data_IF_609749746104
#
_entry.id   IF_609749746104
#
_cell.length_a   1.000
_cell.length_b   1.000
_cell.length_c   1.000
_cell.angle_alpha   90.00
_cell.angle_beta   90.00
_cell.angle_gamma   90.00
#
_symmetry.space_group_name_H-M   'P 1'
#
loop_
_entity.id
_entity.type
_entity.pdbx_description
1 polymer ?
#
# COMPACT_ATOMS: atom_id res chain seq x y z
N UNK A 1 -27.60 8.25 8.07
CA UNK A 1 -26.57 9.65 7.37
C UNK A 1 -25.14 8.72 7.71
N UNK A 2 -25.01 7.87 8.19
CA UNK A 2 -23.47 7.86 8.73
C UNK A 2 -23.11 6.73 7.57
N UNK A 3 -23.76 6.05 6.81
CA UNK A 3 -23.33 5.40 5.32
C UNK A 3 -22.98 6.35 4.39
N UNK A 4 -23.82 7.35 3.79
CA UNK A 4 -23.48 8.45 2.92
C UNK A 4 -22.17 9.08 3.12
N UNK A 5 -22.52 9.88 4.85
CA UNK A 5 -21.02 10.80 5.62
C UNK A 5 -19.85 9.83 5.13
N UNK A 6 -19.62 8.56 5.49
CA UNK A 6 -18.66 7.75 5.62
C UNK A 6 -18.45 7.87 3.77
N UNK A 7 -19.47 7.18 3.11
CA UNK A 7 -19.09 7.07 1.63
C UNK A 7 -18.17 8.17 0.89
N UNK A 8 -19.16 9.34 1.50
CA UNK A 8 -17.98 10.65 0.88
C UNK A 8 -16.87 11.00 1.42
N UNK A 9 -16.70 10.95 3.14
CA UNK A 9 -15.03 11.18 3.33
C UNK A 9 -14.40 9.75 2.72
N UNK A 10 -14.63 8.64 2.54
CA UNK A 10 -13.60 7.77 1.93
C UNK A 10 -13.55 7.83 0.30
N UNK A 11 -14.46 8.70 -0.19
CA UNK A 11 -14.37 9.20 -2.02
C UNK A 11 -13.57 10.53 -1.91
N UNK A 12 -13.76 11.45 -1.14
CA UNK A 12 -12.60 12.22 -1.09
C UNK A 12 -10.67 11.87 -0.40
N UNK A 13 -10.91 11.31 0.14
CA UNK A 13 -9.76 10.13 0.53
C UNK A 13 -9.13 9.28 -0.81
N UNK A 14 -9.84 9.04 -1.30
CA UNK A 14 -9.60 8.43 -2.81
C UNK A 14 -9.18 9.00 -3.79
N UNK A 15 -9.67 10.16 -4.19
CA UNK A 15 -9.00 11.14 -4.65
C UNK A 15 -7.90 12.32 -4.64
N UNK A 16 -8.09 12.10 -3.27
CA UNK A 16 -6.79 13.34 -2.61
C UNK A 16 -5.55 12.33 -2.01
N UNK A 17 -5.69 11.21 -1.72
CA UNK A 17 -4.37 10.43 -1.02
C UNK A 17 -3.56 10.02 -2.02
N UNK A 18 -2.73 11.08 -2.79
CA UNK A 18 -1.37 10.90 -3.42
C UNK A 18 -0.50 10.27 -3.00
N UNK A 19 -0.02 9.28 -3.59
CA UNK A 19 1.52 8.57 -2.83
C UNK A 19 1.12 7.37 -2.11
N UNK A 20 0.19 6.52 -2.89
CA UNK A 20 0.00 4.97 -2.05
C UNK A 20 -0.96 4.96 -0.36
N UNK A 21 -0.70 3.92 0.16
CA UNK A 21 -1.28 3.28 1.18
C UNK A 21 -1.19 4.32 2.53
N UNK A 22 0.50 4.63 3.07
CA UNK A 22 0.34 5.07 3.25
C UNK A 22 0.10 7.26 3.69
N UNK A 23 -0.44 7.52 2.29
CA UNK A 23 -0.78 9.08 2.18
C UNK A 23 -2.29 8.87 2.45
N UNK A 24 -3.38 7.93 2.84
CA UNK A 24 -4.15 7.92 3.40
C UNK A 24 -4.50 8.26 4.54
N UNK A 25 -2.97 8.01 5.44
CA UNK A 25 -2.78 8.00 6.82
C UNK A 25 -3.52 10.11 7.42
N UNK A 26 -2.85 10.80 7.04
CA UNK A 26 -3.16 12.03 7.45
C UNK A 26 -4.97 12.46 7.78
N UNK A 27 -5.21 11.60 6.33
CA UNK A 27 -6.90 11.88 6.11
C UNK A 27 -7.41 11.12 6.80
N UNK A 28 -6.98 9.94 7.53
CA UNK A 28 -7.49 8.90 8.41
C UNK A 28 -7.60 9.53 9.82
N UNK A 29 -6.12 10.43 10.42
CA UNK A 29 -6.36 11.14 11.45
C UNK A 29 -6.87 12.33 11.66
N UNK A 30 -7.50 12.65 10.16
CA UNK A 30 -8.46 14.12 10.64
C UNK A 30 -9.78 14.03 10.77
N UNK A 31 -10.13 12.37 10.06
CA UNK A 31 -10.98 12.01 10.42
C UNK A 31 -11.39 11.62 12.38
N UNK A 32 -10.51 11.27 12.99
CA UNK A 32 -10.53 11.31 14.18
C UNK A 32 -10.90 12.40 14.96
N UNK A 33 -10.95 13.36 14.50
CA UNK A 33 -10.85 14.84 15.17
C UNK A 33 -12.42 15.43 14.17
N UNK A 34 -13.23 14.91 13.40
CA UNK A 34 -14.56 15.74 13.40
C UNK A 34 -15.67 14.28 13.53
N UNK A 35 -15.36 12.87 13.57
CA UNK A 35 -15.88 12.11 13.62
C UNK A 35 -15.66 10.94 14.70
N UNK A 36 -16.93 10.35 15.83
CA UNK A 36 -16.69 9.66 16.64
C UNK A 36 -16.62 7.94 15.88
N UNK A 37 -16.30 7.83 14.86
CA UNK A 37 -16.11 6.84 14.47
C UNK A 37 -15.11 5.52 14.68
N UNK A 38 -14.25 6.28 14.96
CA UNK A 38 -12.74 5.39 15.85
C UNK A 38 -11.97 6.41 16.51
N UNK A 39 -10.89 5.99 17.46
CA UNK A 39 -10.20 7.07 17.97
C UNK A 39 -8.61 6.93 17.57
N UNK A 40 -7.72 7.24 18.01
CA UNK A 40 -6.32 7.57 17.53
C UNK A 40 -5.66 6.49 17.72
N UNK A 41 -5.95 6.04 18.93
CA UNK A 41 -5.90 4.28 19.65
C UNK A 41 -6.19 3.42 18.59
N UNK A 42 -7.27 3.45 17.94
CA UNK A 42 -7.86 2.23 16.90
C UNK A 42 -6.92 2.51 15.82
N UNK A 43 -6.86 3.78 15.30
CA UNK A 43 -5.82 4.25 13.88
C UNK A 43 -5.02 3.61 13.95
N UNK A 44 -4.04 3.14 15.47
CA UNK A 44 -2.58 2.92 14.91
C UNK A 44 -2.38 1.26 15.41
N UNK A 45 -4.25 0.85 16.08
CA UNK A 45 -4.07 -0.87 15.57
C UNK A 45 -4.19 -1.39 14.30
N UNK A 46 -5.50 -0.40 13.55
CA UNK A 46 -6.09 -0.21 12.31
C UNK A 46 -4.56 -0.47 10.97
N UNK A 47 -3.81 0.58 11.65
CA UNK A 47 -2.31 0.47 10.92
C UNK A 47 -1.81 -0.65 10.90
N UNK A 48 -1.47 -1.82 12.04
CA UNK A 48 -0.68 -2.73 12.18
C UNK A 48 -1.39 -3.95 11.69
N UNK A 49 -2.96 -3.38 11.69
CA UNK A 49 -3.62 -5.15 11.25
C UNK A 49 -3.45 -4.93 9.32
N UNK A 50 -3.62 -3.42 9.08
CA UNK A 50 -3.44 -3.44 7.66
C UNK A 50 -2.15 -4.17 7.11
N UNK A 51 -1.22 -3.87 7.34
CA UNK A 51 0.20 -4.21 7.13
C UNK A 51 0.48 -5.73 7.49
N UNK A 52 0.15 -6.24 8.53
CA UNK A 52 0.07 -7.70 8.27
C UNK A 52 -1.29 -8.05 7.62
N UNK A 53 -2.29 -7.62 7.05
CA UNK A 53 -3.31 -8.38 5.67
C UNK A 53 -2.87 -7.98 4.66
N UNK A 54 -2.43 -8.87 3.77
CA UNK A 54 -2.19 -9.18 2.48
C UNK A 54 -3.52 -8.53 1.42
N UNK A 55 -2.66 -7.16 0.90
CA UNK A 55 -3.63 -6.21 -0.03
C UNK A 55 -3.36 -4.42 0.09
N UNK A 56 -3.47 -3.90 -1.08
CA UNK A 56 -3.45 -2.14 -0.30
C UNK A 56 -3.63 -1.60 0.89
N UNK A 57 -2.82 -1.11 1.60
CA UNK A 57 -3.02 -0.84 2.88
C UNK A 57 -4.12 0.47 3.01
N UNK A 58 -4.25 1.25 1.87
CA UNK A 58 -5.19 2.25 2.19
C UNK A 58 -7.02 1.30 2.04
N UNK A 59 -6.55 0.33 1.24
CA UNK A 59 -7.75 -0.33 1.16
C UNK A 59 -8.46 -1.06 2.35
N UNK A 60 -7.14 -1.84 3.17
CA UNK A 60 -7.49 -2.42 4.46
C UNK A 60 -7.88 -1.77 5.14
N UNK A 61 -7.26 -0.14 5.43
CA UNK A 61 -7.45 0.42 6.46
C UNK A 61 -8.95 1.22 6.18
N UNK A 62 -9.25 1.15 5.20
CA UNK A 62 -10.77 2.20 5.25
C UNK A 62 -11.74 1.38 4.95
N UNK A 63 -11.54 -0.78 4.77
CA UNK A 63 -12.39 -1.05 5.37
C UNK A 63 -12.55 -1.40 7.09
N UNK A 64 -11.23 -1.62 7.44
CA UNK A 64 -11.43 -1.07 8.69
C UNK A 64 -12.18 -0.45 9.51
N UNK A 65 -11.62 0.89 9.16
CA UNK A 65 -12.59 2.39 9.26
C UNK A 65 -14.00 2.29 9.67
N UNK A 66 -14.26 1.61 8.00
CA UNK A 66 -15.43 1.48 7.83
C UNK A 66 -16.52 0.92 8.77
N UNK A 67 -15.99 -0.40 9.59
CA UNK A 67 -16.48 -1.67 9.81
C UNK A 67 -16.86 -1.10 11.67
N UNK A 68 -15.62 -0.29 12.52
CA UNK A 68 -16.00 0.42 13.27
C UNK A 68 -17.21 1.33 13.67
N UNK A 69 -16.94 2.33 12.03
CA UNK A 69 -18.18 3.52 12.20
C UNK A 69 -19.74 2.92 11.97
N UNK A 70 -19.26 1.57 11.21
CA UNK A 70 -20.93 1.39 10.56
C UNK A 70 -21.05 -0.34 10.38
N UNK A 71 -20.32 -1.11 11.26
CA UNK A 71 -20.18 -2.90 10.84
C UNK A 71 -19.67 -3.23 9.30
N UNK A 72 -20.28 -4.00 8.98
CA UNK A 72 -20.39 -5.08 8.12
C UNK A 72 -20.10 -4.12 6.69
N UNK A 73 -21.74 -3.48 6.53
CA UNK A 73 -22.21 -2.50 5.46
C UNK A 73 -20.90 -1.44 5.26
N UNK A 74 -20.81 -0.60 7.00
CA UNK A 74 -19.87 0.42 6.71
C UNK A 74 -18.45 0.37 6.02
N UNK A 75 -17.83 -1.04 6.79
CA UNK A 75 -16.62 -1.60 5.89
C UNK A 75 -16.71 -1.44 4.03
N UNK A 76 -17.83 -2.24 3.56
CA UNK A 76 -18.33 -2.17 2.53
C UNK A 76 -18.28 -0.46 1.55
N UNK A 77 -18.92 0.07 2.60
CA UNK A 77 -19.14 1.41 1.62
C UNK A 77 -18.12 2.03 1.98
N UNK A 78 -17.27 2.51 2.66
CA UNK A 78 -16.21 3.19 2.92
C UNK A 78 -14.81 2.35 2.02
N UNK A 79 -14.93 0.99 1.68
CA UNK A 79 -13.92 0.85 0.58
C UNK A 79 -14.37 0.87 -0.58
N UNK A 80 -15.86 0.92 -1.31
CA UNK A 80 -16.58 1.27 -1.82
C UNK A 80 -16.03 3.14 -2.80
N UNK A 81 -16.14 3.93 -1.20
CA UNK A 81 -15.90 5.15 -1.37
C UNK A 81 -14.70 5.29 -1.91
N UNK A 82 -13.44 4.66 -0.94
CA UNK A 82 -11.84 5.08 -1.59
C UNK A 82 -11.51 4.84 -3.26
N UNK A 83 -12.13 3.24 -3.59
CA UNK A 83 -11.71 2.51 -4.99
C UNK A 83 -12.66 3.50 -5.77
N UNK A 84 -13.79 4.10 -5.79
CA UNK A 84 -14.64 4.81 -6.74
C UNK A 84 -13.48 6.41 -7.65
N UNK A 85 -13.56 6.95 -6.74
CA UNK A 85 -12.84 7.76 -7.64
C UNK A 85 -11.74 7.34 -8.68
N UNK A 86 -10.79 6.23 -7.77
CA UNK A 86 -9.74 5.93 -8.94
C UNK A 86 -10.05 5.23 -9.94
N UNK A 87 -11.22 4.23 -10.02
CA UNK A 87 -12.19 4.15 -11.28
C UNK A 87 -12.74 4.64 -12.30
N UNK A 88 -13.06 5.81 -11.62
CA UNK A 88 -13.93 6.61 -12.69
C UNK A 88 -12.84 7.61 -13.28
N UNK A 89 -11.64 8.14 -12.56
CA UNK A 89 -10.55 8.83 -13.45
C UNK A 89 -10.25 7.66 -14.45
N UNK A 90 -9.25 6.65 -13.94
CA UNK A 90 -9.00 5.61 -15.04
C UNK A 90 -9.83 5.34 -16.03
N UNK A 91 -11.10 5.38 -16.13
CA UNK A 91 -11.93 5.01 -17.33
C UNK A 91 -12.02 5.78 -18.27
N UNK A 92 -12.39 7.30 -17.20
CA UNK A 92 -12.32 8.61 -18.56
C UNK A 92 -10.71 8.64 -19.03
N UNK A 93 -9.73 8.72 -18.10
CA UNK A 93 -8.51 8.58 -18.80
C UNK A 93 -8.13 7.81 -19.96
N UNK A 94 -8.79 6.20 -19.83
CA UNK A 94 -8.51 5.49 -20.81
C UNK A 94 -9.90 5.26 -21.75
N UNK A 95 -10.75 6.83 -21.90
CA UNK A 95 -11.45 6.50 -22.95
C UNK A 95 -10.70 7.85 -23.89
N UNK A 96 -9.93 8.62 -23.33
CA UNK A 96 -9.50 9.74 -23.71
C UNK A 96 -8.21 9.31 -24.90
N UNK A 97 -7.25 8.37 -23.75
CA UNK A 97 -5.97 7.88 -24.74
C UNK A 97 -5.75 6.58 -25.62
N UNK A 98 -7.76 6.38 -25.35
CA UNK A 98 -7.91 5.16 -27.10
C UNK A 98 -7.58 6.36 -28.19
N UNK A 99 -8.22 7.43 -28.23
CA UNK A 99 -8.25 8.74 -29.68
C UNK A 99 -6.90 9.22 -29.51
N UNK A 100 -6.19 9.40 -28.03
CA UNK A 100 -4.82 9.87 -28.25
C UNK A 100 -3.27 9.57 -27.78
N UNK A 101 -3.50 7.70 -28.29
CA UNK A 101 -2.84 6.94 -28.10
C UNK A 101 -1.78 7.12 -29.07
N UNK A 102 -1.53 7.80 -30.33
CA UNK A 102 -1.19 7.68 -31.34
C UNK A 102 -0.66 9.22 -31.35
N UNK A 103 -1.06 10.05 -30.91
CA UNK A 103 -0.07 11.41 -30.03
C UNK A 103 1.52 11.24 -29.47
N UNK A 104 2.07 11.99 -30.45
CA UNK A 104 3.81 12.38 -30.25
C UNK A 104 3.39 12.63 -28.79
N UNK A 105 2.97 13.95 -28.30
CA UNK A 105 2.87 14.41 -26.98
C UNK A 105 2.29 13.43 -25.82
N UNK A 106 1.56 12.89 -26.08
CA UNK A 106 1.14 11.95 -25.04
C UNK A 106 2.36 10.76 -24.55
N UNK A 107 3.15 9.95 -26.35
CA UNK A 107 3.83 8.94 -25.61
C UNK A 107 4.97 10.10 -25.16
N UNK A 108 5.34 11.08 -25.52
CA UNK A 108 6.47 11.96 -24.76
C UNK A 108 6.35 11.83 -23.34
N UNK A 109 5.02 12.32 -22.87
CA UNK A 109 4.65 12.81 -20.88
C UNK A 109 4.71 11.17 -20.63
N UNK A 110 4.22 10.01 -21.35
CA UNK A 110 4.40 9.18 -20.43
C UNK A 110 6.08 8.18 -20.72
N UNK A 111 6.98 8.26 -22.27
CA UNK A 111 8.21 8.39 -21.91
C UNK A 111 8.32 9.32 -20.42
N UNK A 112 8.44 10.24 -20.29
CA UNK A 112 9.01 11.03 -18.98
C UNK A 112 8.93 10.07 -17.79
N UNK A 113 7.30 10.22 -17.87
CA UNK A 113 7.25 9.59 -16.24
C UNK A 113 7.76 8.33 -15.62
N UNK A 114 7.77 7.44 -16.73
CA UNK A 114 8.32 6.03 -16.70
C UNK A 114 9.96 6.34 -15.64
N UNK A 115 10.93 7.05 -16.01
CA UNK A 115 11.70 7.11 -15.16
C UNK A 115 11.35 7.44 -13.98
N UNK A 116 10.38 8.64 -13.52
CA UNK A 116 10.21 8.80 -12.50
C UNK A 116 9.33 8.03 -11.51
N UNK A 117 8.94 6.96 -12.04
CA UNK A 117 7.97 5.98 -11.09
C UNK A 117 9.43 5.23 -10.95
N UNK A 118 10.26 4.42 -11.75
CA UNK A 118 11.00 3.91 -11.55
C UNK A 118 12.11 4.65 -10.32
N UNK A 119 12.13 6.13 -10.04
CA UNK A 119 12.92 6.43 -8.86
C UNK A 119 12.20 6.57 -7.87
N UNK A 120 10.83 6.80 -8.07
CA UNK A 120 10.18 6.45 -6.83
C UNK A 120 9.70 4.93 -6.20
N UNK A 121 9.77 4.13 -7.24
CA UNK A 121 10.00 2.65 -6.93
C UNK A 121 11.48 2.13 -5.48
N UNK A 122 12.04 3.09 -6.59
CA UNK A 122 13.86 2.48 -6.31
C UNK A 122 13.66 3.38 -4.46
N UNK A 123 13.58 4.65 -4.75
CA UNK A 123 13.30 5.39 -3.24
C UNK A 123 12.50 4.67 -2.09
N UNK A 124 11.41 3.95 -2.42
CA UNK A 124 10.70 3.14 -1.95
C UNK A 124 10.82 1.73 -1.32
N UNK A 125 12.16 1.13 -1.86
CA UNK A 125 12.75 -0.06 -2.08
C UNK A 125 13.90 0.56 -0.66
N UNK A 126 14.65 1.63 -1.23
CA UNK A 126 15.93 2.01 -0.54
C UNK A 126 14.88 2.21 1.00
N UNK A 127 13.91 3.06 1.05
CA UNK A 127 13.75 2.78 2.48
C UNK A 127 13.06 2.12 3.43
N UNK A 128 12.26 0.61 2.41
CA UNK A 128 12.44 -0.42 3.51
C UNK A 128 13.70 -1.12 3.59
N UNK A 129 14.82 -0.91 2.85
CA UNK A 129 15.88 -1.73 3.05
C UNK A 129 16.55 -1.22 4.34
N UNK A 130 16.46 0.51 4.60
CA UNK A 130 17.07 1.35 5.16
C UNK A 130 15.99 0.76 7.10
N UNK A 131 14.76 0.69 6.68
CA UNK A 131 14.23 0.31 7.79
C UNK A 131 14.66 -1.65 8.21
N UNK A 132 14.85 -2.28 7.37
CA UNK A 132 15.24 -3.47 7.53
C UNK A 132 16.73 -4.11 8.27
N UNK A 133 17.29 -3.21 7.78
CA UNK A 133 18.84 -3.21 8.08
C UNK A 133 19.73 -2.31 8.73
N UNK A 134 19.13 -1.52 8.83
CA UNK A 134 19.49 -0.31 10.28
C UNK A 134 18.38 -0.48 11.31
N UNK A 135 19.78 -0.62 12.39
CA UNK A 135 19.22 -0.75 13.79
C UNK A 135 19.64 0.31 14.19
N UNK A 136 19.50 0.91 15.66
CA UNK A 136 19.98 2.02 16.14
C UNK A 136 21.20 1.75 17.07
N UNK A 137 21.85 0.54 17.06
CA UNK A 137 23.40 0.02 17.09
C UNK A 137 23.97 -0.12 15.55
N UNK A 138 23.86 0.64 14.96
CA UNK A 138 24.17 0.21 13.13
C UNK A 138 23.41 -0.73 12.55
N UNK A 139 24.20 -1.16 11.47
CA UNK A 139 23.85 -2.09 10.51
C UNK A 139 23.47 -3.95 10.80
N UNK A 140 22.47 -4.00 10.38
CA UNK A 140 21.77 -5.40 11.48
C UNK A 140 22.59 -6.36 10.47
N UNK A 141 23.69 -7.34 10.95
CA UNK A 141 24.39 -8.09 10.07
C UNK A 141 23.42 -9.44 10.12
N UNK A 142 22.98 -9.83 10.93
CA UNK A 142 21.43 -11.08 10.76
C UNK A 142 20.96 -11.16 9.42
N UNK A 143 19.92 -9.67 9.35
CA UNK A 143 19.00 -9.72 8.15
C UNK A 143 19.85 -9.34 7.40
N UNK A 144 20.95 -8.91 7.59
CA UNK A 144 21.81 -8.15 6.31
C UNK A 144 22.04 -9.83 5.42
N UNK A 145 22.82 -10.78 5.93
CA UNK A 145 23.27 -12.27 5.77
C UNK A 145 22.12 -12.98 4.87
N UNK A 146 21.05 -12.36 5.90
CA UNK A 146 19.57 -13.97 5.18
C UNK A 146 19.30 -12.94 3.81
N UNK A 147 18.86 -11.42 3.68
CA UNK A 147 18.57 -10.90 2.33
C UNK A 147 20.05 -11.64 1.38
N UNK A 148 21.18 -11.49 1.69
CA UNK A 148 21.98 -11.82 0.73
C UNK A 148 22.03 -13.21 -0.05
N UNK A 149 21.67 -14.37 1.17
CA UNK A 149 21.19 -15.85 0.75
C UNK A 149 20.24 -15.86 0.01
N UNK A 150 19.15 -15.17 0.40
CA UNK A 150 17.78 -15.31 -0.46
C UNK A 150 18.06 -14.51 -2.13
N UNK A 151 18.72 -13.66 -1.77
CA UNK A 151 19.34 -12.84 -2.90
C UNK A 151 19.95 -13.79 -3.86
N UNK A 152 21.02 -14.50 -3.65
CA UNK A 152 21.56 -15.68 -4.60
C UNK A 152 20.97 -17.16 -5.16
N UNK A 153 19.88 -17.16 -3.44
CA UNK A 153 18.62 -18.54 -3.76
C UNK A 153 17.85 -18.10 -4.87
N UNK A 154 17.50 -16.95 -5.20
CA UNK A 154 16.59 -16.85 -6.14
C UNK A 154 16.99 -16.61 -7.62
N UNK A 155 18.43 -16.40 -7.96
CA UNK A 155 19.17 -16.33 -8.81
C UNK A 155 19.85 -17.94 -9.19
N UNK A 156 19.75 -18.64 -8.39
CA UNK A 156 19.16 -20.37 -8.87
C UNK A 156 17.85 -20.93 -10.04
N UNK A 157 18.07 -21.22 -11.11
CA UNK A 157 17.35 -21.75 -11.83
C UNK A 157 16.50 -22.68 -11.99
N UNK A 158 16.88 -23.34 -10.81
CA UNK A 158 15.99 -24.34 -9.97
C UNK A 158 14.75 -23.69 -8.98
N UNK A 159 15.01 -23.40 -8.50
CA UNK A 159 14.45 -22.12 -7.24
C UNK A 159 13.58 -20.52 -7.62
N UNK A 160 13.91 -20.60 -9.32
CA UNK A 160 12.97 -19.67 -9.96
C UNK A 160 11.43 -20.08 -10.40
N UNK A 161 11.50 -20.80 -9.93
CA UNK A 161 9.96 -21.19 -10.02
C UNK A 161 8.84 -21.42 -9.21
N UNK A 162 9.90 -21.43 -7.50
CA UNK A 162 9.15 -21.19 -6.87
C UNK A 162 7.88 -20.12 -6.72
N UNK A 163 7.00 -20.03 -6.41
CA UNK A 163 6.40 -18.94 -5.71
C UNK A 163 6.53 -18.33 -5.30
N UNK A 164 6.19 -17.05 -4.95
CA UNK A 164 7.13 -15.89 -3.98
C UNK A 164 6.58 -16.47 -2.38
N UNK A 165 5.52 -17.18 -2.09
CA UNK A 165 4.33 -17.31 -1.17
C UNK A 165 5.62 -18.24 -0.48
N UNK A 166 6.08 -19.09 -0.83
CA UNK A 166 7.16 -19.98 -0.47
C UNK A 166 8.33 -19.64 0.16
N UNK A 167 8.76 -18.12 -0.58
CA UNK A 167 9.82 -17.25 0.07
C UNK A 167 9.84 -16.87 0.99
N UNK A 168 8.39 -16.12 1.29
CA UNK A 168 8.25 -15.38 2.60
C UNK A 168 7.67 -16.61 3.80
N UNK A 169 7.19 -17.77 3.05
CA UNK A 169 6.94 -18.48 4.39
C UNK A 169 8.59 -19.50 5.02
N UNK A 170 9.24 -19.63 4.20
CA UNK A 170 10.69 -19.97 4.18
C UNK A 170 11.48 -18.81 5.34
N UNK A 171 11.09 -17.68 4.96
CA UNK A 171 11.95 -16.08 6.03
C UNK A 171 11.64 -16.35 7.08
N UNK A 172 9.73 -16.44 7.77
CA UNK A 172 9.19 -16.16 8.27
C UNK A 172 9.93 -17.53 9.29
N UNK A 173 10.08 -18.91 8.40
CA UNK A 173 10.46 -19.87 9.71
C UNK A 173 11.90 -19.71 10.32
N UNK A 174 12.98 -19.03 9.11
CA UNK A 174 14.10 -18.82 9.63
C UNK A 174 13.78 -17.73 10.64
N UNK A 175 12.89 -16.45 10.56
CA UNK A 175 13.17 -15.57 11.51
C UNK A 175 12.72 -15.90 12.91
N UNK A 176 11.94 -17.03 12.99
CA UNK A 176 11.37 -17.10 14.17
C UNK A 176 12.25 -18.46 14.61
N UNK A 177 13.43 -19.20 14.01
CA UNK A 177 14.03 -19.99 14.71
C UNK A 177 14.90 -19.00 15.11
N UNK A 178 15.84 -18.02 14.48
CA UNK A 178 16.82 -17.50 14.98
C UNK A 178 16.62 -16.02 15.31
N UNK A 179 15.21 -15.51 15.82
CA UNK A 179 14.56 -14.76 16.81
C UNK A 179 15.03 -13.35 16.44
N UNK A 180 14.98 -12.96 14.85
CA UNK A 180 14.85 -12.06 14.21
C UNK A 180 14.25 -10.46 14.68
#
# INVERSE_FOLDING_TARGET
MTYLLLFYEFFKIGLFAIGGGPATLPFLMDLTKHYDWYTMADLTNMMAVSESTPGPLGINMATYAGFHAGGVIGGVVATMGLVLPSIIVIILIAKFLTNFSENATVKAVFAGIRPAVTALIASAVFGLFQVALMTEDGIAIKPLILCVIFFALMHIKQLKKLHPAAWLLAAAVIGIIFQF
#
